data_IF_432688128122
#
_entry.id   IF_432688128122
#
_cell.length_a   1.000
_cell.length_b   1.000
_cell.length_c   1.000
_cell.angle_alpha   90.00
_cell.angle_beta   90.00
_cell.angle_gamma   90.00
#
_symmetry.space_group_name_H-M   'P 1'
#
loop_
_entity.id
_entity.type
_entity.pdbx_description
1 polymer ?
#
# COMPACT_ATOMS: atom_id res chain seq x y z
N UNK A 1 -16.86 15.41 8.83
CA UNK A 1 -16.46 16.49 8.99
C UNK A 1 -15.37 17.46 9.71
N UNK A 2 -14.62 18.15 9.36
CA UNK A 2 -13.35 19.40 10.15
C UNK A 2 -12.70 18.03 10.60
N UNK A 3 -11.80 17.39 9.92
CA UNK A 3 -11.00 16.38 10.44
C UNK A 3 -9.31 17.35 10.44
N UNK A 4 -8.68 17.42 11.39
CA UNK A 4 -7.36 17.89 10.91
C UNK A 4 -6.60 16.62 12.06
N UNK A 5 -5.42 16.12 11.11
CA UNK A 5 -4.45 15.10 11.30
C UNK A 5 -3.04 15.49 10.79
N UNK A 6 -1.74 14.98 11.41
CA UNK A 6 -0.26 15.41 11.13
C UNK A 6 -0.02 13.71 11.47
N UNK A 7 0.85 13.82 9.99
CA UNK A 7 1.48 11.82 10.04
C UNK A 7 2.95 12.78 9.95
N UNK A 8 3.65 12.10 10.84
CA UNK A 8 5.09 12.08 11.33
C UNK A 8 5.72 10.73 10.18
N UNK A 9 6.66 11.53 10.24
CA UNK A 9 8.43 10.10 9.35
C UNK A 9 8.13 8.85 10.49
N UNK A 10 8.26 8.08 10.23
CA UNK A 10 8.92 6.59 10.78
C UNK A 10 7.97 6.60 11.96
N UNK A 11 6.97 6.46 11.64
CA UNK A 11 5.86 6.41 12.73
C UNK A 11 4.65 5.31 11.71
N UNK A 12 3.53 4.91 12.98
CA UNK A 12 2.48 3.91 12.04
C UNK A 12 1.86 5.10 12.84
N UNK A 13 0.56 5.26 12.37
CA UNK A 13 -0.51 6.48 12.60
C UNK A 13 -1.66 5.69 12.49
N UNK A 14 -2.18 5.18 13.60
CA UNK A 14 -3.55 4.23 13.30
C UNK A 14 -4.82 5.35 13.49
N UNK A 15 -5.34 4.96 12.36
CA UNK A 15 -6.87 5.51 12.23
C UNK A 15 -8.12 4.45 12.89
N UNK A 16 -8.46 4.56 14.21
CA UNK A 16 -9.16 3.86 14.88
C UNK A 16 -10.64 4.40 14.82
N UNK A 17 -11.44 3.42 15.27
CA UNK A 17 -13.00 3.70 15.25
C UNK A 17 -13.81 3.01 14.72
N UNK A 18 -15.46 2.96 14.76
CA UNK A 18 -16.55 1.86 14.48
C UNK A 18 -16.49 1.84 13.22
N UNK A 19 -16.89 0.54 12.79
CA UNK A 19 -16.91 0.47 11.07
C UNK A 19 -18.32 1.92 10.16
N UNK A 20 -18.39 1.84 9.29
CA UNK A 20 -18.80 3.12 8.63
C UNK A 20 -18.33 4.38 9.11
N UNK A 21 -17.41 4.82 10.50
CA UNK A 21 -17.24 6.51 10.42
C UNK A 21 -16.64 6.98 9.54
N UNK A 22 -16.18 6.17 8.79
CA UNK A 22 -15.61 6.95 7.62
C UNK A 22 -14.09 6.92 7.40
N UNK A 23 -13.03 6.45 8.20
CA UNK A 23 -11.62 5.86 8.43
C UNK A 23 -11.33 5.84 6.92
N UNK A 24 -11.95 4.67 5.95
CA UNK A 24 -11.06 4.44 4.78
C UNK A 24 -11.39 5.30 3.93
N UNK A 25 -12.38 6.35 4.01
CA UNK A 25 -12.52 7.70 3.18
C UNK A 25 -11.66 8.41 4.00
N UNK A 26 -11.27 8.86 4.91
CA UNK A 26 -10.25 9.70 5.07
C UNK A 26 -8.77 9.10 4.86
N UNK A 27 -8.80 7.95 4.76
CA UNK A 27 -7.16 7.42 4.38
C UNK A 27 -7.38 7.69 2.64
N UNK A 28 -8.19 7.39 1.81
CA UNK A 28 -8.26 7.52 0.66
C UNK A 28 -8.15 9.19 0.21
N UNK A 29 -8.42 10.19 0.76
CA UNK A 29 -7.87 11.66 1.08
C UNK A 29 -6.48 11.85 0.38
N UNK A 30 -5.77 11.20 1.47
CA UNK A 30 -3.79 11.55 1.20
C UNK A 30 -3.24 10.73 -0.17
N UNK A 31 -3.86 10.28 -0.93
CA UNK A 31 -3.30 9.42 -2.03
C UNK A 31 -4.69 9.96 -3.35
N UNK A 32 -5.70 10.43 -3.12
CA UNK A 32 -6.54 11.25 -4.05
C UNK A 32 -7.37 9.96 -4.83
N UNK A 33 -7.86 8.63 -3.94
CA UNK A 33 -8.32 7.78 -4.29
C UNK A 33 -9.97 7.74 -4.71
N UNK A 34 -10.64 8.99 -3.34
CA UNK A 34 -11.47 9.41 -3.64
C UNK A 34 -12.19 10.22 -4.86
N UNK A 35 -11.19 10.61 -5.44
CA UNK A 35 -11.26 11.12 -6.95
C UNK A 35 -11.95 10.27 -8.36
N UNK A 36 -12.22 9.02 -7.90
CA UNK A 36 -12.56 8.01 -8.75
C UNK A 36 -13.51 7.60 -8.44
N UNK A 37 -14.04 8.24 -7.03
CA UNK A 37 -15.78 7.90 -6.39
C UNK A 37 -16.87 8.84 -6.77
N UNK A 38 -17.76 9.17 -8.09
CA UNK A 38 -17.85 10.51 -8.93
C UNK A 38 -19.22 11.23 -7.86
N UNK A 39 -19.47 10.58 -6.39
CA UNK A 39 -20.44 11.17 -5.21
C UNK A 39 -19.24 11.29 -3.89
N UNK A 40 -18.23 11.15 -4.09
CA UNK A 40 -17.12 11.74 -2.91
C UNK A 40 -16.69 12.91 -3.63
N UNK A 41 -16.66 13.99 -2.17
CA UNK A 41 -15.98 15.54 -2.86
C UNK A 41 -15.09 15.78 -1.45
N UNK A 42 -13.97 16.54 -1.85
CA UNK A 42 -13.05 16.40 -0.37
C UNK A 42 -13.08 17.98 -0.54
N UNK A 43 -13.07 18.46 0.15
CA UNK A 43 -12.94 20.17 1.00
C UNK A 43 -11.57 20.50 1.89
N UNK A 44 -11.27 21.07 1.79
CA UNK A 44 -10.28 21.81 2.58
C UNK A 44 -8.75 21.53 1.84
N UNK A 45 -7.55 21.18 2.99
CA UNK A 45 -6.10 20.85 2.19
C UNK A 45 -5.58 19.38 2.96
N UNK A 46 -5.07 18.87 1.93
CA UNK A 46 -3.90 17.79 2.20
C UNK A 46 -2.81 18.24 1.65
N UNK A 47 -1.96 18.38 2.43
CA UNK A 47 -0.48 19.48 2.32
C UNK A 47 0.28 17.45 3.00
N UNK A 48 1.48 18.15 1.74
CA UNK A 48 2.37 16.86 1.57
C UNK A 48 3.58 17.57 0.99
N UNK A 49 4.87 17.53 1.74
CA UNK A 49 5.82 18.15 1.58
C UNK A 49 5.88 19.83 1.05
N UNK A 50 5.11 20.48 1.83
CA UNK A 50 4.53 22.15 1.57
C UNK A 50 3.54 22.20 0.15
N UNK A 51 3.13 20.99 -0.69
CA UNK A 51 2.39 20.92 -1.82
C UNK A 51 0.61 20.59 -1.19
N UNK A 52 -0.12 21.44 -1.53
CA UNK A 52 -1.79 20.97 -1.53
C UNK A 52 -1.87 20.15 -2.93
N UNK A 53 -2.20 18.43 -2.10
CA UNK A 53 -2.49 17.38 -2.97
C UNK A 53 -3.51 17.20 -3.73
N UNK A 54 -4.59 18.18 -3.34
CA UNK A 54 -5.87 18.58 -4.57
C UNK A 54 -5.38 19.82 -5.19
N UNK A 55 -4.64 20.77 -5.32
CA UNK A 55 -4.26 22.14 -5.45
C UNK A 55 -4.26 21.61 -7.09
N UNK A 56 -4.16 23.08 -7.56
CA UNK A 56 -4.20 22.87 -9.73
C UNK A 56 -3.06 22.48 -10.02
N UNK A 57 -1.76 22.50 -9.07
CA UNK A 57 -0.70 21.54 -10.23
C UNK A 57 0.06 20.20 -9.43
N UNK A 58 -1.10 19.46 -8.98
CA UNK A 58 -1.10 18.52 -8.26
C UNK A 58 -1.44 17.33 -9.15
N UNK A 59 -0.42 16.38 -9.87
CA UNK A 59 -0.94 15.72 -10.61
C UNK A 59 -1.56 14.02 -9.31
N UNK A 60 -2.51 13.65 -9.86
CA UNK A 60 -3.47 12.68 -9.14
C UNK A 60 -2.15 11.40 -9.62
N UNK A 61 -1.96 11.01 -10.59
CA UNK A 61 -1.17 9.94 -11.00
C UNK A 61 0.29 9.83 -9.92
N UNK A 62 1.15 10.91 -9.94
CA UNK A 62 2.50 11.44 -8.93
C UNK A 62 1.94 11.32 -7.71
N UNK A 63 1.01 11.98 -7.22
CA UNK A 63 0.65 11.30 -5.90
C UNK A 63 0.49 9.95 -5.73
N UNK A 64 -0.72 9.19 -6.71
CA UNK A 64 -0.58 7.87 -6.17
C UNK A 64 0.22 6.76 -6.27
N UNK A 65 1.44 7.55 -6.90
CA UNK A 65 2.26 6.74 -6.80
C UNK A 65 3.99 7.03 -5.49
N UNK A 66 4.06 8.07 -5.21
CA UNK A 66 4.41 8.66 -3.88
C UNK A 66 3.54 8.11 -2.67
N UNK A 67 2.44 7.82 -2.37
CA UNK A 67 1.80 7.08 -1.08
C UNK A 67 1.04 6.16 -2.13
N UNK A 68 1.76 5.20 -1.55
CA UNK A 68 1.12 3.84 -2.21
C UNK A 68 -0.33 3.70 -1.38
N UNK A 69 -0.64 2.72 -1.93
CA UNK A 69 -2.09 1.69 -0.94
C UNK A 69 -1.94 0.48 -1.00
N UNK A 70 -2.59 -0.20 0.45
CA UNK A 70 -2.67 -1.71 0.50
C UNK A 70 -4.06 -1.48 0.83
N UNK A 71 -4.97 -2.41 -0.30
CA UNK A 71 -6.72 -2.57 -0.26
C UNK A 71 -6.87 -3.54 1.39
N UNK A 72 -7.98 -3.37 2.06
CA UNK A 72 -8.25 -4.72 2.68
C UNK A 72 -9.02 -6.30 2.25
N UNK A 73 -9.36 -5.97 0.84
CA UNK A 73 -8.87 -7.34 0.33
C UNK A 73 -7.76 -7.10 -0.94
N UNK A 74 -7.13 -8.43 -0.85
CA UNK A 74 -6.35 -8.55 -1.67
C UNK A 74 -6.53 -8.75 -3.11
N UNK A 75 -5.62 -7.78 -3.76
CA UNK A 75 -6.59 -7.30 -5.34
C UNK A 75 -5.11 -8.09 -6.18
N UNK A 76 -4.60 -8.92 -6.24
CA UNK A 76 -3.78 -8.98 -6.94
C UNK A 76 -3.49 -8.92 -8.45
N UNK A 77 -3.24 -8.60 -9.16
CA UNK A 77 -3.54 -8.20 -10.70
C UNK A 77 -3.81 -9.52 -11.40
N UNK A 78 -4.73 -10.28 -12.73
CA UNK A 78 -4.61 -11.01 -13.07
C UNK A 78 -2.87 -11.93 -14.13
N UNK A 79 -1.72 -11.68 -13.21
CA UNK A 79 -0.96 -11.63 -13.90
C UNK A 79 0.07 -12.88 -13.46
N UNK A 80 1.84 -13.20 -13.40
CA UNK A 80 2.26 -14.31 -12.38
C UNK A 80 2.79 -12.79 -11.07
N UNK A 81 3.13 -14.08 -10.09
CA UNK A 81 3.41 -13.12 -9.03
C UNK A 81 5.19 -12.00 -9.37
N UNK A 82 5.96 -12.20 -10.21
CA UNK A 82 6.61 -11.61 -10.80
C UNK A 82 6.15 -10.15 -11.73
N UNK A 83 5.04 -10.47 -12.42
CA UNK A 83 4.83 -9.23 -12.96
C UNK A 83 3.56 -8.36 -12.24
N UNK A 84 2.86 -8.53 -10.99
CA UNK A 84 2.38 -8.52 -9.88
C UNK A 84 3.59 -7.40 -9.47
N UNK A 85 4.21 -7.63 -8.89
CA UNK A 85 5.67 -6.54 -8.75
C UNK A 85 6.59 -5.42 -9.24
N UNK A 86 6.80 -6.10 -10.58
CA UNK A 86 7.40 -5.32 -11.39
C UNK A 86 6.82 -4.71 -12.07
N UNK A 87 5.13 -4.75 -12.13
CA UNK A 87 4.22 -3.63 -12.72
C UNK A 87 4.26 -2.33 -12.96
N UNK A 88 4.40 -1.74 -11.40
CA UNK A 88 4.60 -0.47 -11.43
C UNK A 88 5.92 0.35 -11.43
N UNK A 89 7.37 -0.80 -11.69
CA UNK A 89 8.45 -0.05 -11.79
C UNK A 89 8.36 0.01 -13.33
N UNK A 90 7.66 -0.78 -13.89
CA UNK A 90 7.68 -1.15 -16.29
C UNK A 90 7.09 0.35 -16.55
N UNK A 91 5.60 0.82 -15.74
CA UNK A 91 5.14 1.71 -16.04
C UNK A 91 5.97 3.42 -15.75
N UNK A 92 6.53 3.42 -14.31
CA UNK A 92 6.78 4.65 -13.73
C UNK A 92 8.46 4.68 -14.73
N UNK A 93 9.17 3.60 -15.24
CA UNK A 93 10.96 4.03 -15.40
C UNK A 93 11.11 2.83 -16.53
N UNK A 94 10.62 2.11 -16.63
CA UNK A 94 11.14 1.05 -17.79
C UNK A 94 12.62 0.41 -17.78
N UNK A 95 13.13 0.09 -16.19
CA UNK A 95 13.88 -0.48 -15.73
C UNK A 95 14.21 -1.99 -16.83
N UNK A 96 15.47 -1.79 -17.08
CA UNK A 96 16.49 -2.73 -17.85
C UNK A 96 16.20 -4.33 -17.38
N UNK A 97 15.95 -5.58 -17.81
CA UNK A 97 15.59 -6.88 -16.84
C UNK A 97 16.07 -7.17 -15.84
N UNK A 98 17.37 -6.79 -15.73
CA UNK A 98 18.19 -6.86 -14.26
C UNK A 98 17.56 -6.30 -13.33
N UNK A 99 17.77 -5.02 -13.39
CA UNK A 99 17.27 -4.10 -12.33
C UNK A 99 15.61 -4.91 -12.15
N UNK A 100 14.96 -5.25 -13.19
CA UNK A 100 13.67 -5.57 -12.63
C UNK A 100 13.43 -6.71 -12.00
N UNK A 101 14.43 -7.72 -12.13
CA UNK A 101 14.88 -9.33 -11.43
C UNK A 101 15.11 -8.32 -9.96
N UNK A 102 16.08 -7.91 -9.80
CA UNK A 102 16.66 -7.42 -8.36
C UNK A 102 15.83 -6.64 -7.84
N UNK A 103 14.95 -5.59 -8.30
CA UNK A 103 13.73 -5.17 -7.82
C UNK A 103 12.71 -5.77 -7.33
N UNK A 104 12.19 -6.91 -7.74
CA UNK A 104 11.00 -7.90 -7.44
C UNK A 104 11.86 -8.57 -6.76
N UNK A 105 12.92 -9.28 -6.63
CA UNK A 105 13.55 -10.02 -5.52
C UNK A 105 13.42 -9.36 -4.06
N UNK A 106 14.06 -8.18 -4.59
CA UNK A 106 13.56 -7.19 -3.08
C UNK A 106 12.78 -6.83 -2.67
N UNK A 107 11.68 -6.46 -3.08
CA UNK A 107 10.49 -6.18 -2.88
C UNK A 107 9.58 -7.29 -2.25
N UNK A 108 10.15 -8.09 -2.46
CA UNK A 108 9.25 -9.86 -2.02
C UNK A 108 10.16 -10.04 -1.00
N UNK A 109 11.38 -10.09 -0.22
CA UNK A 109 11.84 -10.20 0.50
C UNK A 109 11.28 -8.86 1.51
N UNK A 110 11.19 -7.93 1.25
CA UNK A 110 10.55 -6.63 2.13
C UNK A 110 9.30 -6.67 2.44
N UNK A 111 8.50 -7.87 1.66
CA UNK A 111 7.25 -8.27 2.14
C UNK A 111 7.00 -9.97 2.83
N UNK A 112 7.78 -10.41 3.23
CA UNK A 112 8.97 -11.33 3.75
C UNK A 112 8.28 -12.74 3.30
N UNK A 113 7.94 -12.73 1.60
CA UNK A 113 7.09 -13.48 0.87
C UNK A 113 8.44 -13.94 0.05
N UNK A 114 9.36 -13.76 -0.33
CA UNK A 114 10.47 -14.47 -1.01
C UNK A 114 10.51 -15.92 -1.24
N UNK A 115 11.11 -16.39 0.46
CA UNK A 115 11.45 -17.43 0.37
C UNK A 115 10.49 -18.60 0.26
N UNK A 116 8.84 -18.11 0.17
CA UNK A 116 7.66 -18.95 -0.12
C UNK A 116 7.24 -19.07 -1.66
N UNK A 117 8.10 -17.90 -2.41
CA UNK A 117 7.42 -17.64 -3.84
C UNK A 117 8.81 -17.83 -5.05
N UNK A 118 10.02 -17.96 -4.28
CA UNK A 118 11.25 -18.07 -5.09
C UNK A 118 11.03 -18.55 -6.54
N UNK A 119 10.79 -20.14 -5.91
CA UNK A 119 11.13 -20.75 -6.83
C UNK A 119 9.31 -21.51 -7.98
N UNK A 120 8.86 -20.49 -8.18
CA UNK A 120 7.43 -20.11 -8.42
C UNK A 120 6.98 -18.87 -8.98
N UNK A 121 7.97 -17.70 -9.35
CA UNK A 121 7.69 -16.50 -9.58
C UNK A 121 6.60 -16.17 -10.70
N UNK A 122 6.85 -17.61 -11.96
CA UNK A 122 5.91 -17.28 -13.04
C UNK A 122 4.30 -17.56 -12.94
N UNK A 123 4.36 -18.62 -12.05
CA UNK A 123 3.48 -18.84 -11.34
C UNK A 123 2.03 -17.81 -11.54
N UNK A 124 0.68 -18.09 -11.65
CA UNK A 124 -0.10 -17.55 -11.16
C UNK A 124 -0.80 -16.06 -9.63
N UNK A 125 -0.72 -15.60 -9.41
CA UNK A 125 -0.60 -14.99 -8.06
C UNK A 125 -2.07 -14.85 -7.41
N UNK A 126 -3.13 -15.81 -8.16
CA UNK A 126 -4.26 -16.40 -7.38
C UNK A 126 -4.24 -17.63 -6.99
N UNK A 127 -2.80 -18.08 -7.54
CA UNK A 127 -2.02 -19.65 -6.59
C UNK A 127 -2.03 -19.19 -5.29
N UNK A 128 -1.86 -18.01 -4.88
CA UNK A 128 -1.48 -18.22 -3.26
C UNK A 128 -2.68 -17.60 -2.49
N UNK A 129 -2.02 -18.24 -1.17
CA UNK A 129 -3.24 -17.83 0.06
C UNK A 129 -3.17 -16.58 0.22
N UNK A 130 -5.08 -16.21 0.78
CA UNK A 130 -5.26 -14.95 1.08
C UNK A 130 -4.11 -14.21 1.67
N UNK A 131 -3.26 -14.42 2.76
CA UNK A 131 -2.24 -13.64 3.33
C UNK A 131 -1.14 -13.35 2.61
N UNK A 132 -0.66 -14.46 1.42
CA UNK A 132 0.36 -14.71 0.17
C UNK A 132 0.00 -13.51 -0.65
N UNK A 133 -0.84 -13.73 -0.85
CA UNK A 133 -1.48 -12.20 -1.95
C UNK A 133 -1.50 -10.96 -1.38
N UNK A 134 -1.88 -11.03 -0.27
CA UNK A 134 -1.72 -9.53 0.94
C UNK A 134 -0.21 -8.73 1.14
N UNK A 135 0.50 -10.09 1.41
CA UNK A 135 1.86 -9.76 1.21
C UNK A 135 2.30 -9.30 -0.21
N UNK A 136 1.84 -10.16 -1.21
CA UNK A 136 2.33 -9.57 -3.12
C UNK A 136 1.80 -8.43 -3.05
N UNK A 137 0.76 -7.63 -2.65
CA UNK A 137 0.31 -6.63 -2.79
C UNK A 137 0.98 -5.64 -1.97
N UNK A 138 1.72 -5.79 -0.89
CA UNK A 138 2.44 -5.29 0.20
C UNK A 138 3.83 -4.77 -1.20
N UNK A 139 4.05 -6.17 -1.16
CA UNK A 139 5.34 -6.12 -2.04
C UNK A 139 5.72 -5.28 -3.91
N UNK A 140 4.13 -5.55 -4.11
CA UNK A 140 3.62 -4.59 -5.31
C UNK A 140 4.38 -2.96 -5.27
N UNK A 141 3.38 -2.64 -3.63
CA UNK A 141 3.47 -1.32 -3.37
C UNK A 141 4.88 -0.54 -3.19
N UNK A 142 5.85 -1.53 -2.47
CA UNK A 142 6.91 -1.27 -2.50
C UNK A 142 7.82 -1.43 -3.29
N UNK A 143 7.74 -1.07 -4.34
CA UNK A 143 8.07 -1.82 -5.54
C UNK A 143 8.53 -0.11 -6.04
N UNK A 144 7.49 0.16 -6.06
CA UNK A 144 7.64 1.77 -6.72
C UNK A 144 8.52 2.75 -5.34
N UNK A 145 8.92 2.49 -4.30
CA UNK A 145 9.37 3.28 -3.56
C UNK A 145 8.86 4.28 -2.85
N UNK A 146 7.37 4.16 -2.48
CA UNK A 146 6.45 4.89 -2.03
C UNK A 146 7.20 5.68 -0.86
N UNK A 147 6.65 7.02 -1.19
CA UNK A 147 6.91 8.10 0.27
C UNK A 147 6.41 7.80 1.81
N UNK A 148 5.06 7.28 1.89
CA UNK A 148 3.92 7.26 2.52
C UNK A 148 3.08 5.73 1.98
N UNK A 149 2.95 4.63 2.87
CA UNK A 149 2.27 3.78 3.04
C UNK A 149 0.71 3.64 3.12
N UNK A 150 -0.30 3.61 2.76
CA UNK A 150 -1.82 3.61 2.89
C UNK A 150 -2.33 2.21 3.36
N UNK A 151 -2.38 1.56 4.61
CA UNK A 151 -3.23 0.55 5.08
C UNK A 151 -4.86 0.41 5.66
N UNK A 152 -5.29 0.25 4.38
CA UNK A 152 -7.16 0.11 4.90
C UNK A 152 -7.16 -1.42 4.99
N UNK A 153 -7.40 -1.53 6.45
CA UNK A 153 -7.59 -3.08 7.34
C UNK A 153 -6.96 -4.28 6.39
N UNK A 154 -5.50 -4.23 6.81
CA UNK A 154 -4.63 -5.24 5.93
C UNK A 154 -4.62 -6.26 6.18
N UNK A 155 -5.24 -6.92 7.63
CA UNK A 155 -5.29 -8.17 8.42
C UNK A 155 -6.69 -8.62 8.30
N UNK A 156 -7.95 -7.82 8.15
CA UNK A 156 -9.11 -7.73 8.30
C UNK A 156 -9.70 -9.41 7.94
N UNK A 157 -9.00 -9.88 6.83
CA UNK A 157 -9.47 -11.29 6.29
C UNK A 157 -9.03 -12.71 6.34
N UNK A 158 -7.86 -12.06 7.60
CA UNK A 158 -6.38 -13.36 7.08
C UNK A 158 -6.78 -14.17 8.51
N UNK A 159 -6.20 -15.13 8.56
CA UNK A 159 -5.70 -15.95 9.87
C UNK A 159 -4.82 -15.46 10.68
N UNK A 160 -4.74 -15.57 11.83
CA UNK A 160 -4.02 -15.33 13.08
C UNK A 160 -2.49 -15.20 12.49
N UNK A 161 -2.10 -16.56 11.97
CA UNK A 161 -0.37 -16.03 11.46
C UNK A 161 -0.54 -15.65 10.45
N UNK A 162 -1.06 -15.41 9.53
CA UNK A 162 -1.08 -14.26 8.21
C UNK A 162 -0.66 -13.15 8.66
N UNK A 163 -1.67 -12.73 10.13
CA UNK A 163 -2.32 -11.34 10.97
C UNK A 163 -0.62 -11.08 11.18
N UNK A 164 -0.15 -11.96 12.04
CA UNK A 164 1.24 -11.55 12.53
C UNK A 164 2.27 -11.31 11.82
N UNK A 165 2.35 -11.88 10.92
CA UNK A 165 3.48 -11.94 9.82
C UNK A 165 3.43 -10.08 9.18
N UNK A 166 2.36 -10.41 8.66
CA UNK A 166 1.94 -8.43 8.24
C UNK A 166 2.05 -7.71 9.64
N UNK A 167 1.88 -7.78 10.75
CA UNK A 167 2.26 -6.97 11.62
C UNK A 167 3.98 -6.92 11.90
N UNK A 168 4.67 -8.03 11.74
CA UNK A 168 5.76 -7.75 12.22
C UNK A 168 6.47 -7.36 10.90
N UNK A 169 6.32 -7.12 9.78
CA UNK A 169 6.49 -6.58 8.58
C UNK A 169 6.48 -5.15 9.11
N UNK A 170 5.22 -4.76 8.68
CA UNK A 170 4.84 -3.08 8.93
C UNK A 170 5.56 -2.59 9.90
N UNK A 171 6.53 -3.27 11.30
CA UNK A 171 7.29 -3.03 12.43
C UNK A 171 8.67 -2.99 11.32
N UNK A 172 9.01 -3.65 10.97
CA UNK A 172 10.34 -4.13 9.62
C UNK A 172 10.64 -2.42 8.94
N UNK A 173 9.35 -2.33 8.53
CA UNK A 173 9.38 -1.26 7.43
C UNK A 173 8.94 0.10 7.72
N UNK A 174 8.51 0.49 8.93
CA UNK A 174 7.95 2.10 9.82
C UNK A 174 9.40 2.51 10.00
N UNK A 175 10.70 1.99 9.86
CA UNK A 175 11.83 3.22 9.66
C UNK A 175 12.36 3.85 8.29
N UNK A 176 11.63 3.23 7.63
CA UNK A 176 11.85 3.15 6.10
C UNK A 176 10.61 4.35 5.57
N UNK A 177 9.33 4.02 6.01
CA UNK A 177 8.39 4.42 5.48
C UNK A 177 6.96 5.09 6.91
N UNK A 178 6.54 6.16 6.59
CA UNK A 178 5.69 6.43 7.00
C UNK A 178 4.32 5.43 7.00
N UNK A 179 3.19 4.83 7.70
CA UNK A 179 2.76 4.17 7.68
C UNK A 179 1.22 4.85 8.12
N UNK A 180 0.04 4.71 7.66
CA UNK A 180 -1.12 4.96 7.99
C UNK A 180 -2.29 3.84 7.80
N UNK A 181 -2.48 3.54 9.32
CA UNK A 181 -3.18 1.99 8.90
C UNK A 181 -4.34 2.31 9.39
N UNK A 182 -5.59 2.07 8.57
CA UNK A 182 -6.95 1.67 9.45
C UNK A 182 -7.39 0.27 10.22
N UNK A 183 -7.39 0.30 11.17
CA UNK A 183 -7.70 -1.06 11.58
C UNK A 183 -8.74 -0.74 12.86
N UNK A 184 -9.34 -1.87 13.34
CA UNK A 184 -10.28 -1.94 13.67
C UNK A 184 -9.79 -3.11 15.36
N UNK A 185 -8.63 -3.90 14.75
CA UNK A 185 -8.26 -4.24 16.24
C UNK A 185 -6.97 -3.39 16.98
N UNK A 186 -7.07 -3.38 17.98
CA UNK A 186 -5.92 -2.76 19.16
C UNK A 186 -5.10 -3.78 19.27
N UNK A 187 -4.80 -4.66 19.23
CA UNK A 187 -3.64 -5.81 19.65
C UNK A 187 -2.60 -5.35 19.41
#
# INVERSE_FOLDING_TARGET
>A
RDVNLRIHRNEITALIGPSGCGKSTILRCFNRMNDLIPTAKVSGSVMYRGIDLYGPDANAGEVRRRIGMVFQKPNPFPKSIFDNVAFGPRVNGKPSKQETEELVERSLKRAALWDEVKDRLKQSAFSLSGGQQQRLCIARALAVDPDVLLMDEPCSALDPIATGRIEDLMHEIKGEYPIVIVTHNMQ
#
